data_IF_606014557036
#
_entry.id   IF_606014557036
#
_cell.length_a   1.000
_cell.length_b   1.000
_cell.length_c   1.000
_cell.angle_alpha   90.00
_cell.angle_beta   90.00
_cell.angle_gamma   90.00
#
_symmetry.space_group_name_H-M   'P 1'
#
loop_
_entity.id
_entity.type
_entity.pdbx_description
1 polymer ?
#
# COMPACT_ATOMS: atom_id res chain seq x y z
N UNK A 1 7.66 2.18 -69.83
CA UNK A 1 7.10 1.72 -68.42
C UNK A 1 6.85 0.80 -68.02
N UNK A 2 7.58 0.00 -67.61
CA UNK A 2 7.10 -1.36 -66.74
C UNK A 2 6.09 -1.25 -65.64
N UNK A 3 5.10 -2.13 -65.69
CA UNK A 3 4.46 -1.64 -64.81
C UNK A 3 4.55 -2.01 -63.38
N UNK A 4 4.79 -1.40 -62.47
CA UNK A 4 4.75 -1.90 -61.11
C UNK A 4 4.40 -3.27 -61.05
N UNK A 5 4.65 -4.33 -60.84
CA UNK A 5 4.52 -5.47 -59.93
C UNK A 5 3.51 -5.20 -58.49
N UNK A 6 2.74 -6.15 -58.51
CA UNK A 6 1.69 -5.91 -57.05
C UNK A 6 2.59 -7.01 -56.51
N UNK A 7 4.55 -6.75 -56.12
CA UNK A 7 5.28 -7.61 -55.24
C UNK A 7 4.88 -6.96 -54.07
N UNK A 8 3.89 -7.56 -53.39
CA UNK A 8 3.96 -7.88 -52.19
C UNK A 8 4.37 -7.28 -50.94
N UNK A 9 3.88 -5.34 -50.91
CA UNK A 9 4.21 -4.56 -50.07
C UNK A 9 4.14 -5.23 -48.38
N UNK A 10 3.73 -6.34 -48.41
CA UNK A 10 3.50 -6.76 -46.90
C UNK A 10 5.04 -7.65 -46.71
N UNK A 11 5.16 -8.27 -47.91
CA UNK A 11 6.72 -8.97 -47.95
C UNK A 11 7.99 -7.91 -47.91
N UNK A 12 7.73 -7.02 -48.30
CA UNK A 12 8.57 -5.54 -48.47
C UNK A 12 8.67 -5.09 -47.12
N UNK A 13 7.34 -4.72 -46.40
CA UNK A 13 7.46 -4.19 -45.13
C UNK A 13 7.89 -5.37 -44.23
N UNK A 14 7.94 -6.63 -44.10
CA UNK A 14 8.66 -7.63 -43.30
C UNK A 14 9.59 -7.60 -43.48
N UNK A 15 10.27 -7.47 -44.37
CA UNK A 15 11.98 -7.03 -45.10
C UNK A 15 12.68 -6.02 -44.37
N UNK A 16 11.79 -4.83 -44.46
CA UNK A 16 11.99 -3.76 -43.68
C UNK A 16 11.98 -4.29 -42.00
N UNK A 17 11.27 -4.81 -41.83
CA UNK A 17 11.07 -5.19 -40.27
C UNK A 17 12.29 -5.52 -39.55
N UNK A 18 12.66 -6.56 -40.70
CA UNK A 18 13.84 -7.61 -40.53
C UNK A 18 14.98 -6.90 -40.23
N UNK A 19 15.21 -5.53 -41.24
CA UNK A 19 16.17 -4.91 -41.50
C UNK A 19 16.52 -4.08 -39.83
N UNK A 20 14.77 -3.49 -39.66
CA UNK A 20 15.11 -2.39 -38.50
C UNK A 20 15.24 -3.06 -37.01
N UNK A 21 15.26 -4.54 -36.98
CA UNK A 21 15.43 -5.37 -35.77
C UNK A 21 16.74 -5.21 -35.30
N UNK A 22 17.78 -5.27 -36.18
CA UNK A 22 19.24 -5.18 -35.75
C UNK A 22 19.52 -3.77 -35.34
N UNK A 23 18.85 -2.75 -35.50
CA UNK A 23 19.11 -1.59 -35.49
C UNK A 23 18.43 -0.85 -34.09
N UNK A 24 17.24 -2.05 -33.47
CA UNK A 24 16.24 -1.54 -32.79
C UNK A 24 15.48 -1.18 -32.61
N UNK A 25 14.82 -0.78 -34.38
CA UNK A 25 13.96 0.17 -34.55
C UNK A 25 12.58 -0.71 -34.54
N UNK A 26 11.37 -0.27 -34.11
CA UNK A 26 10.12 -0.82 -33.68
C UNK A 26 9.02 -0.34 -34.75
N UNK A 27 7.97 -0.43 -35.62
CA UNK A 27 7.02 0.64 -36.58
C UNK A 27 6.44 0.55 -35.52
N UNK A 28 5.73 1.90 -35.01
CA UNK A 28 4.67 2.31 -34.61
C UNK A 28 3.23 2.22 -35.04
N UNK A 29 3.49 2.21 -35.94
CA UNK A 29 1.94 2.28 -36.96
C UNK A 29 1.30 0.73 -36.73
N UNK A 30 2.39 -0.45 -36.42
CA UNK A 30 1.98 -1.68 -36.22
C UNK A 30 1.38 -1.64 -34.56
N UNK A 31 1.87 -0.80 -34.01
CA UNK A 31 1.34 -0.99 -32.29
C UNK A 31 0.81 0.24 -31.52
N UNK A 32 0.51 0.99 -32.14
CA UNK A 32 0.01 2.33 -31.00
C UNK A 32 -1.11 2.40 -30.85
N UNK A 33 -1.60 1.47 -30.98
CA UNK A 33 -3.31 0.93 -30.67
C UNK A 33 -3.21 -0.23 -29.14
N UNK A 34 -2.10 -0.80 -28.94
CA UNK A 34 -1.42 -1.46 -27.50
C UNK A 34 -0.55 -0.49 -26.85
N UNK A 35 -0.26 0.89 -27.43
CA UNK A 35 0.41 1.41 -26.49
C UNK A 35 -0.51 2.95 -26.19
N UNK A 36 -1.45 2.76 -26.34
CA UNK A 36 -2.05 4.21 -26.30
C UNK A 36 -3.76 3.69 -26.18
N UNK A 37 -4.02 3.37 -24.86
CA UNK A 37 -5.68 3.00 -24.71
C UNK A 37 -6.36 3.40 -24.65
N UNK A 38 -8.06 3.56 -24.80
CA UNK A 38 -8.81 4.27 -24.70
C UNK A 38 -8.73 4.70 -22.61
N UNK A 39 -9.15 3.55 -21.84
CA UNK A 39 -9.37 3.33 -20.86
C UNK A 39 -7.82 2.65 -20.38
N UNK A 40 -7.29 2.61 -19.34
CA UNK A 40 -6.62 1.90 -18.26
C UNK A 40 -6.70 -0.01 -18.14
N UNK A 41 -5.91 -0.43 -18.86
CA UNK A 41 -5.98 -2.57 -18.74
C UNK A 41 -4.89 -2.48 -17.72
N UNK A 42 -4.94 -2.38 -16.96
CA UNK A 42 -4.55 -3.50 -15.58
C UNK A 42 -4.08 -4.75 -15.92
N UNK A 43 -2.63 -5.67 -15.90
CA UNK A 43 -2.92 -6.47 -15.95
C UNK A 43 -2.76 -7.26 -14.24
N UNK A 44 -3.55 -6.41 -13.36
CA UNK A 44 -3.59 -6.78 -11.83
C UNK A 44 -5.08 -7.17 -12.25
N UNK A 45 -5.23 -8.32 -11.68
CA UNK A 45 -6.37 -9.15 -11.55
C UNK A 45 -7.09 -8.25 -9.61
N UNK A 46 -8.62 -7.80 -9.63
CA UNK A 46 -9.40 -7.94 -8.44
C UNK A 46 -8.63 -9.39 -7.46
N UNK A 47 -8.98 -8.95 -6.13
CA UNK A 47 -8.10 -10.80 -5.71
C UNK A 47 -8.40 -10.42 -4.28
N UNK A 48 -8.64 -10.93 -3.65
CA UNK A 48 -8.82 -11.76 -2.25
C UNK A 48 -8.48 -12.76 -1.18
N UNK A 49 -7.84 -12.44 -0.36
CA UNK A 49 -6.95 -13.26 0.63
C UNK A 49 -7.50 -13.30 1.82
N UNK A 50 -8.15 -14.84 2.45
CA UNK A 50 -8.54 -14.54 3.51
C UNK A 50 -7.60 -14.83 4.80
N UNK A 51 -7.26 -13.91 5.30
CA UNK A 51 -6.63 -13.83 6.34
C UNK A 51 -5.96 -14.95 7.56
N UNK A 52 -7.23 -15.95 7.85
CA UNK A 52 -6.80 -17.32 8.39
C UNK A 52 -6.42 -17.97 8.07
N UNK A 53 -6.69 -17.88 6.48
CA UNK A 53 -5.57 -18.91 5.57
C UNK A 53 -3.42 -18.46 5.34
N UNK A 54 -3.98 -17.03 5.13
CA UNK A 54 -2.56 -16.23 5.36
C UNK A 54 -1.58 -16.32 6.41
N UNK A 55 -2.67 -16.60 8.11
CA UNK A 55 -2.26 -16.40 8.78
C UNK A 55 -1.89 -17.40 9.44
N UNK A 56 -2.37 -18.96 9.15
CA UNK A 56 -2.27 -20.49 9.44
C UNK A 56 -0.72 -20.98 8.30
N UNK A 57 -0.32 -20.36 7.29
CA UNK A 57 0.54 -20.26 6.14
C UNK A 57 1.75 -19.46 7.24
N UNK A 58 1.65 -18.33 7.36
CA UNK A 58 2.54 -17.55 8.44
C UNK A 58 3.23 -18.37 9.06
N UNK A 59 2.10 -18.98 10.06
CA UNK A 59 2.29 -19.68 11.65
C UNK A 59 3.50 -20.63 11.30
N UNK A 60 2.82 -21.47 10.38
CA UNK A 60 3.38 -22.99 10.17
C UNK A 60 5.20 -22.60 9.12
N UNK A 61 5.03 -20.93 8.77
CA UNK A 61 6.54 -21.07 8.37
C UNK A 61 7.17 -20.27 9.04
N UNK A 62 6.61 -19.66 10.69
CA UNK A 62 7.95 -19.61 11.54
C UNK A 62 8.25 -20.55 12.40
N UNK A 63 7.89 -21.91 12.02
CA UNK A 63 8.51 -23.05 12.77
C UNK A 63 9.32 -23.71 12.37
N UNK A 64 9.45 -23.27 10.36
CA UNK A 64 10.70 -23.75 9.56
C UNK A 64 11.56 -22.56 9.32
N UNK A 65 11.56 -21.38 9.68
CA UNK A 65 12.30 -20.30 9.45
C UNK A 65 12.44 -19.50 9.98
N UNK A 66 13.58 -19.01 10.52
CA UNK A 66 14.22 -18.20 11.56
C UNK A 66 13.93 -16.88 10.94
N UNK A 67 13.73 -15.88 12.16
CA UNK A 67 13.34 -14.66 11.19
C UNK A 67 15.10 -14.09 10.73
N UNK A 68 16.25 -14.24 11.69
CA UNK A 68 17.57 -13.89 10.88
C UNK A 68 17.80 -14.77 10.02
N UNK A 69 17.33 -15.77 9.78
CA UNK A 69 17.50 -16.27 8.16
C UNK A 69 16.51 -16.01 7.24
N UNK A 70 15.10 -15.57 7.19
CA UNK A 70 15.00 -14.49 6.16
C UNK A 70 14.45 -13.38 6.15
N UNK A 71 15.93 -12.56 6.98
CA UNK A 71 15.90 -11.06 7.16
C UNK A 71 14.38 -10.59 7.20
N UNK A 72 13.15 -10.87 6.80
CA UNK A 72 12.02 -10.72 7.55
C UNK A 72 11.14 -12.07 6.72
N UNK A 73 10.40 -12.80 7.86
CA UNK A 73 9.61 -13.64 7.41
C UNK A 73 7.88 -13.09 6.79
N UNK A 74 8.07 -12.71 5.40
CA UNK A 74 7.26 -12.15 4.86
C UNK A 74 6.66 -13.36 3.76
N UNK A 75 5.10 -13.39 3.82
CA UNK A 75 4.09 -13.70 2.88
C UNK A 75 3.73 -12.84 1.70
N UNK A 76 4.51 -12.82 0.72
CA UNK A 76 3.39 -11.66 -0.57
C UNK A 76 2.28 -11.80 -0.77
N UNK A 77 1.43 -11.21 -0.61
CA UNK A 77 0.16 -11.25 -1.71
C UNK A 77 0.36 -10.54 -3.10
N UNK A 78 1.07 -11.64 -3.61
CA UNK A 78 1.52 -11.80 -5.25
C UNK A 78 0.39 -11.91 -6.14
N UNK A 79 -0.18 -10.68 -6.60
CA UNK A 79 -1.47 -10.95 -7.67
C UNK A 79 -1.44 -11.81 -8.98
N UNK A 80 -2.50 -12.50 -8.71
CA UNK A 80 -2.56 -13.80 -9.97
C UNK A 80 -2.27 -13.17 -11.39
N UNK A 81 -2.73 -12.06 -11.59
CA UNK A 81 -2.34 -10.75 -12.86
C UNK A 81 -0.88 -10.25 -13.23
N UNK A 82 -0.15 -10.78 -12.14
CA UNK A 82 1.15 -10.06 -11.96
C UNK A 82 1.87 -11.63 -11.33
N UNK A 83 1.97 -12.67 -11.54
CA UNK A 83 2.84 -13.64 -11.20
C UNK A 83 4.23 -13.18 -11.73
N UNK A 84 5.38 -13.75 -10.14
CA UNK A 84 6.84 -13.62 -10.71
C UNK A 84 6.94 -12.12 -10.49
N UNK A 85 6.17 -11.20 -10.26
CA UNK A 85 6.90 -9.63 -10.22
C UNK A 85 6.66 -9.70 -8.84
N UNK A 86 6.31 -10.07 -7.69
CA UNK A 86 6.30 -9.54 -6.61
C UNK A 86 5.30 -8.99 -5.92
N UNK A 87 4.05 -8.37 -6.61
CA UNK A 87 3.44 -7.45 -6.51
C UNK A 87 2.11 -7.25 -6.10
N UNK A 88 1.57 -6.40 -5.64
CA UNK A 88 -0.10 -6.75 -5.73
C UNK A 88 -1.12 -5.85 -6.71
N UNK A 89 -0.54 -4.59 -6.92
CA UNK A 89 -0.64 -3.87 -7.79
C UNK A 89 0.57 -3.22 -9.04
N UNK A 90 0.70 -3.23 -10.39
CA UNK A 90 1.50 -2.94 -10.65
C UNK A 90 2.72 -1.89 -10.43
N UNK A 91 2.09 -0.90 -9.29
CA UNK A 91 2.95 0.25 -8.59
C UNK A 91 3.17 -0.39 -7.05
N UNK A 92 2.29 -1.21 -6.57
CA UNK A 92 2.46 -1.64 -5.02
C UNK A 92 3.01 -2.93 -4.71
N UNK A 93 3.77 -3.19 -3.62
CA UNK A 93 3.77 -4.50 -3.04
C UNK A 93 3.11 -4.42 -2.05
N UNK A 94 2.27 -5.23 -1.20
CA UNK A 94 1.75 -6.09 0.06
C UNK A 94 2.11 -6.99 0.53
N UNK A 95 2.05 -7.46 1.57
CA UNK A 95 2.48 -9.03 2.28
C UNK A 95 2.56 -8.93 3.40
N UNK A 96 1.82 -9.96 4.31
CA UNK A 96 1.56 -10.20 5.45
C UNK A 96 3.63 -10.70 6.55
N UNK A 97 3.60 -9.56 7.27
CA UNK A 97 4.77 -10.27 8.04
C UNK A 97 4.48 -11.17 9.49
N UNK A 98 5.28 -11.63 10.13
CA UNK A 98 4.82 -11.99 11.38
C UNK A 98 6.63 -12.01 12.02
N UNK A 99 6.41 -11.48 13.08
CA UNK A 99 7.62 -11.56 13.81
C UNK A 99 7.50 -12.42 15.41
N UNK A 100 7.95 -13.53 15.99
CA UNK A 100 7.91 -14.32 16.95
C UNK A 100 8.41 -13.66 18.27
N UNK A 101 7.91 -13.91 19.14
CA UNK A 101 8.16 -13.72 20.63
C UNK A 101 9.93 -13.63 20.55
N UNK A 102 10.70 -12.42 21.09
CA UNK A 102 12.21 -12.47 21.30
C UNK A 102 13.00 -12.12 20.38
N UNK A 103 11.95 -11.82 18.46
CA UNK A 103 12.70 -11.95 17.53
C UNK A 103 12.97 -10.19 17.36
N UNK A 104 14.41 -10.18 16.50
CA UNK A 104 14.30 -8.77 16.19
C UNK A 104 14.87 -9.10 14.36
N UNK A 105 14.17 -8.06 13.93
CA UNK A 105 14.39 -7.96 12.59
C UNK A 105 15.40 -6.96 11.85
N UNK A 106 16.31 -6.91 11.55
CA UNK A 106 17.57 -6.42 11.68
C UNK A 106 17.31 -4.56 10.69
N UNK A 107 18.23 -3.85 11.31
CA UNK A 107 17.98 -2.50 10.91
C UNK A 107 18.19 -2.25 9.58
N UNK A 108 17.85 -1.79 9.22
CA UNK A 108 18.24 -1.09 7.38
C UNK A 108 17.82 0.26 6.99
N UNK A 109 17.78 0.88 5.95
CA UNK A 109 16.75 1.84 5.38
C UNK A 109 17.10 1.19 4.01
N UNK A 110 16.08 2.19 3.02
CA UNK A 110 15.97 2.20 1.43
C UNK A 110 15.10 2.98 1.24
N UNK A 111 15.62 3.26 -0.44
CA UNK A 111 14.96 4.44 -1.12
C UNK A 111 13.31 4.25 -0.96
N UNK A 112 12.67 2.90 -0.95
CA UNK A 112 11.40 2.99 -0.94
C UNK A 112 10.37 3.17 0.41
N UNK A 113 9.68 3.52 0.33
CA UNK A 113 8.51 4.06 1.51
C UNK A 113 7.49 2.80 1.73
N UNK A 114 7.58 2.27 2.73
CA UNK A 114 6.13 1.60 3.33
C UNK A 114 5.57 1.81 4.39
N UNK A 115 4.40 1.76 4.72
CA UNK A 115 3.67 1.51 5.92
C UNK A 115 3.55 0.10 6.37
N UNK A 116 2.90 -0.25 7.74
CA UNK A 116 2.56 -1.14 8.60
C UNK A 116 1.44 -1.05 9.49
N UNK A 117 0.32 -1.66 8.50
CA UNK A 117 -1.36 -1.67 9.25
C UNK A 117 -1.25 -3.25 10.01
N UNK A 118 -1.29 -2.93 11.18
CA UNK A 118 -1.17 -4.06 12.72
C UNK A 118 -2.28 -5.05 11.87
N UNK A 119 -2.38 -5.89 12.51
CA UNK A 119 -3.57 -6.70 12.32
C UNK A 119 -3.55 -7.66 13.39
N UNK A 120 -2.67 -8.33 13.90
CA UNK A 120 -2.97 -8.89 15.06
C UNK A 120 -1.50 -9.22 16.08
N UNK A 121 -2.00 -9.09 17.23
CA UNK A 121 -0.71 -9.09 18.33
C UNK A 121 -0.50 -7.45 18.79
N UNK A 122 -0.05 -7.18 20.15
CA UNK A 122 0.14 -6.37 20.56
C UNK A 122 1.56 -6.19 21.35
N UNK A 123 1.89 -5.17 21.55
CA UNK A 123 3.02 -4.63 22.41
C UNK A 123 4.54 -4.84 21.57
N UNK A 124 4.82 -5.49 20.70
CA UNK A 124 5.97 -5.28 19.28
C UNK A 124 6.01 -3.76 18.78
N UNK A 125 7.13 -3.84 18.70
CA UNK A 125 7.23 -2.25 18.10
C UNK A 125 7.94 -2.40 16.74
N UNK A 126 7.91 -1.76 15.86
CA UNK A 126 8.65 -0.82 14.97
C UNK A 126 9.70 0.68 15.40
N UNK A 127 11.16 0.41 14.98
CA UNK A 127 11.33 1.55 15.37
C UNK A 127 11.38 2.27 13.87
N UNK A 128 11.58 4.06 13.93
CA UNK A 128 12.26 4.57 13.34
C UNK A 128 13.10 5.85 13.48
N UNK A 129 14.60 5.96 12.92
CA UNK A 129 15.23 6.40 13.33
C UNK A 129 15.54 6.76 14.82
N UNK A 130 15.27 5.57 15.44
CA UNK A 130 15.69 5.21 17.18
C UNK A 130 14.02 5.39 17.84
N UNK A 131 12.90 6.27 17.43
CA UNK A 131 11.75 6.38 18.26
C UNK A 131 11.05 5.05 17.97
N UNK A 132 10.61 4.29 19.02
CA UNK A 132 9.70 3.02 18.42
C UNK A 132 8.50 3.23 18.77
N UNK A 133 7.67 3.02 17.76
CA UNK A 133 6.12 3.01 17.70
C UNK A 133 5.62 1.48 18.32
N UNK A 134 5.08 1.64 19.47
CA UNK A 134 4.66 0.55 20.10
C UNK A 134 3.04 0.23 19.70
N UNK A 135 3.43 -1.12 19.19
CA UNK A 135 2.31 -1.39 17.72
C UNK A 135 0.97 -2.05 18.43
N UNK A 136 -0.17 -1.76 18.45
CA UNK A 136 -1.51 -2.01 18.88
C UNK A 136 -2.62 -2.30 17.51
N UNK A 137 -3.66 -3.71 17.60
CA UNK A 137 -3.95 -3.68 16.53
C UNK A 137 -5.08 -2.95 15.79
N UNK A 138 -4.46 -2.25 14.20
CA UNK A 138 -5.14 -1.47 13.69
C UNK A 138 -4.95 -0.52 13.80
N UNK A 139 -3.49 -0.20 14.29
CA UNK A 139 -2.28 0.96 13.99
C UNK A 139 -1.80 1.42 12.90
N UNK A 140 -1.69 2.32 12.68
CA UNK A 140 -1.05 2.46 11.23
C UNK A 140 0.62 2.87 11.69
N UNK A 141 1.81 2.51 11.33
CA UNK A 141 3.17 3.10 11.33
C UNK A 141 3.81 3.03 9.79
N UNK A 142 4.42 4.29 10.04
CA UNK A 142 4.99 4.57 8.65
C UNK A 142 6.81 3.93 8.63
N UNK A 143 7.29 3.86 7.22
CA UNK A 143 8.86 3.62 7.30
C UNK A 143 9.12 4.30 5.80
N UNK A 144 8.93 5.68 5.89
CA UNK A 144 9.11 6.97 4.77
C UNK A 144 10.99 6.27 4.33
N UNK A 145 10.82 6.74 2.92
CA UNK A 145 12.08 6.19 2.32
C UNK A 145 13.45 6.93 3.09
N UNK A 146 14.39 6.55 3.09
CA UNK A 146 15.53 6.50 3.66
C UNK A 146 15.81 6.75 5.18
N UNK A 147 14.90 6.67 6.08
CA UNK A 147 14.83 6.30 7.20
C UNK A 147 15.40 5.28 7.84
N UNK A 148 15.68 4.92 8.97
CA UNK A 148 16.44 3.82 9.50
C UNK A 148 15.31 3.13 10.30
N UNK A 149 15.34 1.86 10.54
CA UNK A 149 14.09 1.01 10.86
C UNK A 149 14.32 -0.38 10.84
N UNK A 150 13.83 -0.58 12.08
CA UNK A 150 14.08 -2.34 12.78
C UNK A 150 12.58 -2.43 13.38
N UNK A 151 12.59 -3.83 13.55
CA UNK A 151 11.03 -4.47 14.64
C UNK A 151 11.66 -5.33 15.26
N UNK A 152 11.16 -5.07 16.68
CA UNK A 152 11.18 -6.21 17.76
C UNK A 152 10.17 -6.46 18.47
N UNK A 153 10.34 -7.64 19.05
CA UNK A 153 9.03 -8.29 19.66
C UNK A 153 9.48 -9.02 20.86
N UNK A 154 9.13 -7.89 22.13
CA UNK A 154 9.50 -7.94 23.44
C UNK A 154 8.51 -8.83 24.17
N UNK A 155 7.51 -9.24 23.42
CA UNK A 155 6.21 -10.04 24.64
C UNK A 155 6.24 -11.22 23.91
N UNK A 156 5.41 -12.13 24.57
CA UNK A 156 5.08 -13.28 24.49
C UNK A 156 4.06 -14.23 24.14
N UNK A 157 3.92 -12.89 22.71
CA UNK A 157 2.93 -13.54 21.47
C UNK A 157 3.38 -13.44 19.82
N UNK A 158 3.08 -14.23 18.91
CA UNK A 158 3.24 -13.43 17.81
C UNK A 158 2.68 -12.30 17.67
N UNK A 159 3.36 -11.69 16.59
CA UNK A 159 2.62 -10.12 16.12
C UNK A 159 2.47 -10.45 14.29
N UNK A 160 1.69 -10.27 13.55
CA UNK A 160 1.48 -10.07 12.49
C UNK A 160 0.53 -8.58 12.15
N UNK A 161 1.46 -8.21 10.80
CA UNK A 161 0.71 -7.08 10.10
C UNK A 161 1.09 -7.07 8.35
N UNK A 162 0.14 -6.07 7.72
CA UNK A 162 -0.03 -5.87 6.54
C UNK A 162 1.15 -4.91 6.48
N UNK A 163 2.41 -5.23 5.52
CA UNK A 163 3.59 -4.21 4.93
C UNK A 163 3.05 -3.57 3.53
N UNK A 164 2.41 -2.36 3.12
CA UNK A 164 2.56 -1.84 1.92
C UNK A 164 3.76 -1.11 1.49
N UNK A 165 3.96 -1.14 0.28
CA UNK A 165 5.67 -0.70 0.04
C UNK A 165 5.79 -0.31 -1.80
N UNK A 166 5.99 1.03 -2.29
CA UNK A 166 6.00 1.11 -3.24
C UNK A 166 7.05 0.50 -4.22
N UNK A 167 7.47 -0.46 -3.64
CA UNK A 167 8.71 -1.09 -4.58
C UNK A 167 8.54 -1.67 -5.75
N UNK A 168 7.38 -2.16 -6.93
CA UNK A 168 7.54 -1.64 -7.96
C UNK A 168 7.30 -0.57 -8.61
N UNK A 169 7.12 0.69 -7.96
CA UNK A 169 7.39 2.16 -8.89
C UNK A 169 8.55 2.48 -8.46
N UNK A 170 9.29 2.37 -7.15
CA UNK A 170 10.86 2.63 -7.48
C UNK A 170 11.84 1.72 -8.42
N UNK A 171 11.35 0.41 -8.99
CA UNK A 171 11.61 -0.09 -9.46
C UNK A 171 11.50 0.23 -11.11
N UNK A 172 10.00 1.02 -11.35
CA UNK A 172 10.47 1.21 -12.57
C UNK A 172 10.93 2.43 -12.79
N UNK A 173 11.37 3.06 -11.16
CA UNK A 173 12.38 4.12 -12.02
C UNK A 173 13.73 4.49 -11.86
N UNK A 174 13.74 3.17 -11.48
CA UNK A 174 15.19 2.39 -11.70
C UNK A 174 16.06 3.20 -10.10
N UNK A 175 15.53 3.78 -9.35
CA UNK A 175 15.75 4.43 -8.17
C UNK A 175 15.72 3.74 -7.01
N UNK A 176 16.31 2.24 -6.65
CA UNK A 176 16.43 1.79 -5.58
C UNK A 176 17.97 2.04 -4.91
N UNK A 177 18.07 2.33 -3.62
CA UNK A 177 19.19 2.50 -2.86
C UNK A 177 19.09 1.58 -1.08
N UNK A 178 19.37 1.04 -0.90
CA UNK A 178 19.49 0.27 0.74
C UNK A 178 21.07 0.13 1.03
N UNK A 179 21.00 0.53 2.44
CA UNK A 179 21.73 0.11 3.34
C UNK A 179 21.44 -0.52 4.42
N UNK A 180 22.29 -1.45 4.88
CA UNK A 180 22.88 -1.94 6.32
C UNK A 180 23.09 -1.34 7.31
N UNK A 181 22.18 -1.38 8.93
CA UNK A 181 22.86 -1.06 10.05
C UNK A 181 23.88 -1.93 10.70
N UNK A 182 25.03 -1.44 11.02
CA UNK A 182 25.85 -2.58 11.46
C UNK A 182 25.67 -3.05 12.87
N UNK A 183 24.44 -2.66 13.67
CA UNK A 183 23.82 -3.56 14.40
C UNK A 183 22.12 -4.18 14.18
N UNK A 184 21.75 -4.40 15.03
CA UNK A 184 20.33 -5.57 14.83
C UNK A 184 19.16 -4.13 14.94
N UNK A 185 19.67 -2.79 15.29
CA UNK A 185 18.97 -2.20 15.95
C UNK A 185 19.19 -0.57 16.12
N UNK A 186 18.65 -0.02 15.47
CA UNK A 186 19.17 1.65 15.84
C UNK A 186 19.43 1.91 16.70
N UNK A 187 20.60 2.81 17.33
CA UNK A 187 20.31 3.42 18.53
C UNK A 187 19.28 4.19 19.05
N UNK A 188 18.55 4.06 20.52
CA UNK A 188 17.43 4.99 20.81
C UNK A 188 17.53 6.41 20.66
N UNK A 189 17.10 7.65 19.78
CA UNK A 189 17.30 8.75 19.54
C UNK A 189 16.12 9.62 20.39
N UNK A 190 14.96 8.81 20.66
CA UNK A 190 13.83 9.88 21.37
C UNK A 190 12.96 8.49 22.14
N UNK A 191 12.08 8.83 23.09
CA UNK A 191 11.38 7.72 23.80
C UNK A 191 9.92 7.80 23.04
N UNK A 192 9.31 6.42 23.33
CA UNK A 192 8.16 5.96 22.33
C UNK A 192 7.10 7.01 22.37
N UNK A 193 6.88 7.36 21.01
CA UNK A 193 5.45 8.14 20.67
C UNK A 193 5.71 9.84 21.29
N UNK A 194 7.41 10.14 21.17
CA UNK A 194 7.44 11.59 20.68
C UNK A 194 6.99 12.33 19.69
N UNK A 195 7.59 11.57 18.78
CA UNK A 195 6.95 12.27 17.58
C UNK A 195 5.54 12.64 17.63
N UNK A 196 4.66 11.43 17.90
CA UNK A 196 2.86 11.72 18.37
C UNK A 196 2.67 13.08 19.03
N UNK A 197 3.25 12.97 20.16
CA UNK A 197 3.16 13.92 21.05
C UNK A 197 3.02 15.53 20.19
N UNK A 198 4.55 15.64 19.48
CA UNK A 198 5.07 17.31 19.03
C UNK A 198 4.08 17.37 17.84
N UNK A 199 3.50 16.17 16.90
CA UNK A 199 2.70 16.49 15.84
C UNK A 199 1.56 15.69 15.28
N UNK A 200 1.03 15.20 16.46
CA UNK A 200 0.09 14.31 16.44
C UNK A 200 -1.52 15.06 16.39
N UNK A 201 -1.92 16.59 16.97
CA UNK A 201 -2.51 16.90 17.71
C UNK A 201 -2.69 18.58 17.06
N UNK A 202 -2.83 18.42 15.53
CA UNK A 202 -2.79 19.64 14.56
C UNK A 202 -2.07 21.16 15.46
N UNK A 203 -1.41 21.01 15.70
CA UNK A 203 -0.32 21.86 16.20
C UNK A 203 1.51 21.19 15.97
N UNK A 204 2.33 21.95 16.05
CA UNK A 204 3.95 21.58 15.62
C UNK A 204 4.37 22.32 16.01
N UNK A 205 5.79 21.84 16.57
CA UNK A 205 7.28 22.76 17.11
C UNK A 205 7.22 23.57 16.38
N UNK A 206 7.41 25.08 16.86
CA UNK A 206 8.60 26.48 16.03
C UNK A 206 9.60 26.01 15.48
N UNK A 207 10.07 26.11 14.12
CA UNK A 207 11.55 25.47 13.57
C UNK A 207 12.22 26.02 14.15
N UNK A 208 13.39 25.52 13.97
CA UNK A 208 14.54 25.64 14.47
C UNK A 208 14.86 25.92 16.13
N UNK A 209 13.78 25.07 16.96
CA UNK A 209 14.01 25.04 17.90
C UNK A 209 14.02 23.66 18.34
N UNK A 210 14.69 23.41 19.40
CA UNK A 210 15.51 21.56 20.09
C UNK A 210 13.81 21.03 20.03
N UNK A 211 12.74 21.21 20.08
CA UNK A 211 11.84 20.78 19.70
C UNK A 211 11.16 20.50 18.54
N UNK A 212 11.72 20.78 17.48
CA UNK A 212 11.77 20.83 15.96
C UNK A 212 12.55 19.23 15.90
N UNK A 213 12.49 18.20 15.59
CA UNK A 213 13.11 16.87 15.56
C UNK A 213 12.39 16.27 14.05
N UNK A 214 13.19 14.94 13.84
CA UNK A 214 12.20 14.37 12.81
C UNK A 214 13.00 14.84 11.56
N UNK A 215 12.65 14.43 10.10
CA UNK A 215 12.78 15.03 8.81
C UNK A 215 11.56 15.71 8.86
N UNK A 216 11.63 17.25 8.51
CA UNK A 216 10.84 18.11 8.37
C UNK A 216 9.61 17.94 7.46
N UNK A 217 10.43 17.15 6.16
CA UNK A 217 9.04 16.48 5.47
C UNK A 217 8.16 15.07 5.98
N UNK A 218 8.57 14.87 6.95
CA UNK A 218 7.79 13.13 7.36
C UNK A 218 8.19 13.40 8.42
N UNK A 219 7.28 14.13 9.88
CA UNK A 219 7.66 14.25 10.60
C UNK A 219 7.02 13.45 12.15
N UNK A 220 5.72 12.81 11.68
CA UNK A 220 4.40 12.02 12.25
C UNK A 220 5.10 10.27 11.16
N UNK A 221 5.15 9.07 12.13
CA UNK A 221 5.10 8.20 11.23
C UNK A 221 4.11 7.20 11.81
N UNK A 222 3.05 7.72 12.88
CA UNK A 222 2.47 6.31 13.62
C UNK A 222 1.54 7.13 14.60
N UNK A 223 0.26 6.03 13.55
CA UNK A 223 -1.29 7.17 13.99
C UNK A 223 -2.08 6.08 14.80
N UNK A 224 -2.21 6.06 15.72
CA UNK A 224 -2.54 4.61 16.26
C UNK A 224 -3.77 4.88 16.46
N UNK A 225 -4.67 3.71 16.70
CA UNK A 225 -6.34 3.05 16.46
C UNK A 225 -7.35 3.78 17.52
N UNK A 226 -6.79 3.60 18.53
CA UNK A 226 -7.49 4.47 19.97
C UNK A 226 -7.48 5.98 19.32
N UNK A 227 -6.69 6.41 18.74
CA UNK A 227 -7.28 7.94 18.42
C UNK A 227 -7.81 7.91 17.25
N UNK A 228 -7.65 7.22 15.76
CA UNK A 228 -8.06 7.88 14.77
C UNK A 228 -9.79 7.26 14.41
N UNK A 229 -9.88 5.90 15.04
CA UNK A 229 -11.40 5.36 15.38
C UNK A 229 -12.51 6.00 15.82
N UNK A 230 -12.12 6.57 17.28
CA UNK A 230 -13.11 7.54 17.44
C UNK A 230 -13.28 9.11 16.77
N UNK A 231 -11.89 9.23 15.93
CA UNK A 231 -12.60 10.59 14.85
C UNK A 231 -13.36 10.16 13.98
N UNK A 232 -13.68 8.94 13.35
CA UNK A 232 -14.27 8.24 12.01
C UNK A 232 -15.52 8.14 12.74
N UNK A 233 -15.51 7.17 14.30
CA UNK A 233 -17.11 7.73 14.96
C UNK A 233 -17.42 8.88 14.52
N UNK A 234 -16.97 9.94 15.07
CA UNK A 234 -17.32 11.85 15.27
C UNK A 234 -17.89 12.05 13.81
N UNK A 235 -17.35 11.66 12.89
CA UNK A 235 -17.66 11.90 11.28
C UNK A 235 -18.99 11.35 10.74
N UNK A 236 -19.33 10.17 11.36
CA UNK A 236 -20.24 8.96 11.28
C UNK A 236 -21.27 9.74 12.28
N UNK A 237 -21.41 10.31 12.88
CA UNK A 237 -22.29 10.88 13.64
C UNK A 237 -23.06 12.04 13.55
N UNK A 238 -22.30 13.05 12.95
CA UNK A 238 -22.34 14.04 12.37
C UNK A 238 -22.65 15.07 10.94
N UNK A 239 -21.62 13.82 10.13
CA UNK A 239 -21.94 14.14 8.65
C UNK A 239 -22.79 13.29 8.18
N UNK A 240 -23.52 13.96 7.11
CA UNK A 240 -23.92 13.37 6.10
C UNK A 240 -22.67 12.33 5.24
N UNK A 241 -23.65 10.65 4.72
CA UNK A 241 -22.76 9.53 4.63
C UNK A 241 -22.53 10.29 2.64
N UNK A 242 -21.57 9.98 2.56
CA UNK A 242 -21.01 10.00 1.14
C UNK A 242 -22.03 8.68 0.30
N UNK A 243 -22.54 8.48 -0.41
CA UNK A 243 -22.98 7.60 -1.31
C UNK A 243 -21.76 6.38 -1.96
N UNK A 244 -20.67 6.53 -2.06
CA UNK A 244 -19.62 6.05 -2.80
C UNK A 244 -18.59 5.56 -1.82
N UNK A 245 -18.38 6.32 -0.75
CA UNK A 245 -17.72 6.32 0.00
C UNK A 245 -18.16 5.93 1.50
N UNK A 246 -19.29 6.28 2.03
CA UNK A 246 -19.40 6.16 3.35
C UNK A 246 -18.71 7.11 3.85
N UNK A 247 -18.70 7.02 5.23
CA UNK A 247 -17.72 8.21 5.84
C UNK A 247 -16.20 7.75 5.97
N UNK A 248 -15.40 8.92 5.38
CA UNK A 248 -14.53 8.78 5.02
C UNK A 248 -13.28 9.70 5.95
N UNK A 249 -12.53 9.29 5.92
CA UNK A 249 -10.87 9.95 6.72
C UNK A 249 -9.91 9.78 5.98
N UNK A 250 -8.88 10.51 5.64
CA UNK A 250 -7.94 10.31 5.35
C UNK A 250 -6.60 10.69 6.06
N UNK A 251 -5.56 9.43 6.05
CA UNK A 251 -4.48 10.02 7.06
C UNK A 251 -3.12 11.09 6.36
N UNK A 252 -3.14 11.76 7.05
CA UNK A 252 -2.51 13.05 6.51
C UNK A 252 -1.06 13.34 7.02
N UNK A 253 -0.25 13.71 6.17
CA UNK A 253 1.72 14.78 6.73
C UNK A 253 0.94 15.85 7.29
N UNK A 254 1.17 15.81 8.54
CA UNK A 254 1.04 17.35 9.81
C UNK A 254 1.92 18.33 8.77
N UNK A 255 3.22 17.80 7.85
CA UNK A 255 4.32 19.17 7.82
C UNK A 255 3.50 19.62 6.80
N UNK A 256 2.60 19.49 6.09
CA UNK A 256 1.78 20.11 4.40
C UNK A 256 0.52 19.70 4.40
N UNK A 257 -0.33 18.63 5.25
CA UNK A 257 -1.35 18.87 5.06
C UNK A 257 -1.89 17.36 3.49
N UNK A 258 -0.59 17.21 2.94
CA UNK A 258 -0.45 15.99 1.84
C UNK A 258 -0.79 14.16 2.55
N UNK A 259 -0.77 13.74 1.57
CA UNK A 259 -1.22 12.50 1.62
C UNK A 259 0.61 11.92 2.58
N UNK A 260 0.21 11.09 3.75
CA UNK A 260 0.63 10.37 4.43
C UNK A 260 2.42 10.14 3.60
N UNK A 261 2.63 9.58 2.77
CA UNK A 261 4.37 9.84 2.14
C UNK A 261 3.92 10.01 0.61
N UNK A 262 4.73 10.38 0.06
CA UNK A 262 5.42 11.10 -1.17
C UNK A 262 4.34 10.27 -2.62
N UNK A 263 4.57 8.35 -2.38
CA UNK A 263 3.96 7.99 -3.16
C UNK A 263 2.73 7.14 -2.62
N UNK A 264 2.42 7.08 -1.61
CA UNK A 264 1.62 6.46 -0.87
C UNK A 264 0.24 7.42 -0.54
N UNK A 265 -1.00 7.35 -0.66
CA UNK A 265 -2.10 8.11 -0.16
C UNK A 265 -2.94 6.57 0.94
N UNK A 266 -3.34 6.82 2.03
CA UNK A 266 -4.15 5.75 3.31
C UNK A 266 -5.30 6.37 3.61
N UNK A 267 -6.39 5.81 4.07
CA UNK A 267 -7.51 6.50 4.82
C UNK A 267 -8.18 5.21 5.04
N UNK A 268 -9.17 5.48 5.76
CA UNK A 268 -9.92 4.94 6.38
C UNK A 268 -11.93 4.91 6.16
N UNK A 269 -12.63 4.56 6.00
CA UNK A 269 -14.33 4.37 5.63
C UNK A 269 -14.78 3.66 6.71
N UNK A 270 -16.11 4.34 7.39
CA UNK A 270 -17.09 3.59 7.83
C UNK A 270 -18.34 3.31 7.17
N UNK A 271 -18.90 2.20 6.44
CA UNK A 271 -19.79 2.24 5.76
C UNK A 271 -20.81 1.76 6.51
N UNK A 272 -21.95 2.54 6.80
CA UNK A 272 -23.36 2.06 7.76
C UNK A 272 -24.00 0.73 7.43
N UNK A 273 -24.47 0.48 8.96
CA UNK A 273 -24.95 -1.45 8.13
C UNK A 273 -26.25 -1.04 7.69
N UNK A 274 -26.39 -2.37 6.48
CA UNK A 274 -27.30 -2.11 5.89
C UNK A 274 -26.94 -1.11 4.25
N UNK A 275 -26.51 -0.38 4.18
CA UNK A 275 -25.72 0.35 3.35
C UNK A 275 -24.96 -0.56 2.23
N UNK A 276 -25.44 -0.10 0.58
CA UNK A 276 -24.53 -0.06 -0.48
C UNK A 276 -24.09 1.01 -1.21
N UNK A 277 -23.20 1.07 -1.02
CA UNK A 277 -22.65 2.70 -2.04
C UNK A 277 -22.84 2.43 -3.44
N UNK A 278 -22.89 3.41 -3.67
CA UNK A 278 -22.87 3.52 -5.07
C UNK A 278 -21.82 3.19 -5.83
N UNK A 279 -22.00 2.82 -7.18
CA UNK A 279 -20.69 1.83 -7.67
C UNK A 279 -19.36 3.54 -7.84
N UNK A 280 -18.33 2.72 -7.67
CA UNK A 280 -17.56 4.02 -8.57
C UNK A 280 -15.63 3.08 -8.99
N UNK A 281 -15.40 3.86 -9.92
CA UNK A 281 -14.38 3.34 -10.16
C UNK A 281 -12.91 4.28 -9.90
N UNK A 282 -11.90 4.08 -9.78
CA UNK A 282 -10.47 5.28 -9.74
C UNK A 282 -9.53 4.74 -10.91
N UNK A 283 -8.38 5.54 -11.17
CA UNK A 283 -7.12 4.74 -11.97
C UNK A 283 -6.33 4.40 -10.96
N UNK A 284 -6.28 4.69 -9.26
CA UNK A 284 -5.66 3.81 -8.76
C UNK A 284 -5.59 2.63 -7.82
N UNK A 285 -4.91 1.86 -8.17
CA UNK A 285 -4.76 0.69 -7.90
C UNK A 285 -4.99 0.35 -5.86
N UNK A 286 -6.08 0.01 -5.23
CA UNK A 286 -6.23 0.17 -4.16
C UNK A 286 -6.28 -1.17 -3.34
N UNK A 287 -5.20 -0.91 -2.26
CA UNK A 287 -5.25 -2.22 -1.34
C UNK A 287 -6.05 -2.01 0.00
N UNK A 288 -7.67 -2.57 0.33
CA UNK A 288 -7.75 -2.75 1.42
C UNK A 288 -8.12 -4.09 1.90
N UNK A 289 -8.25 -3.50 3.71
CA UNK A 289 -7.83 -4.36 4.88
C UNK A 289 -9.53 -3.93 5.72
N UNK A 290 -9.93 -4.72 5.81
CA UNK A 290 -11.17 -5.16 6.71
C UNK A 290 -10.54 -4.89 8.26
N UNK A 291 -10.86 -3.79 8.46
CA UNK A 291 -10.85 -3.40 10.13
C UNK A 291 -11.54 -4.11 11.00
N UNK A 292 -13.25 -3.54 10.84
CA UNK A 292 -14.36 -4.31 11.63
C UNK A 292 -15.49 -4.27 11.13
N UNK A 293 -16.47 -5.46 11.61
CA UNK A 293 -17.14 -5.43 10.76
C UNK A 293 -17.35 -6.42 9.74
N UNK A 294 -18.39 -6.82 8.79
CA UNK A 294 -18.46 -8.15 7.68
C UNK A 294 -19.48 -7.17 6.74
N UNK A 295 -18.74 -7.88 5.58
CA UNK A 295 -19.76 -6.85 4.19
C UNK A 295 -19.03 -7.97 3.82
N UNK A 296 -19.44 -7.51 1.63
CA UNK A 296 -19.23 -7.68 0.72
C UNK A 296 -18.62 -6.57 -0.38
N UNK A 297 -17.72 -6.84 -1.12
CA UNK A 297 -17.64 -6.23 -2.11
C UNK A 297 -17.78 -6.76 -3.62
N UNK A 298 -18.12 -5.91 -4.54
CA UNK A 298 -18.65 -6.45 -5.76
C UNK A 298 -17.53 -5.59 -6.69
N UNK A 299 -16.47 -6.38 -7.38
CA UNK A 299 -15.76 -5.59 -8.48
C UNK A 299 -16.07 -6.57 -9.72
N UNK A 300 -16.18 -5.42 -10.77
CA UNK A 300 -16.74 -5.73 -11.70
C UNK A 300 -17.96 -6.55 -12.01
N UNK A 301 -18.47 -6.77 -11.23
CA UNK A 301 -20.21 -7.97 -10.97
C UNK A 301 -19.26 -9.55 -10.24
N UNK A 302 -18.34 -9.25 -10.09
CA UNK A 302 -18.52 -10.37 -8.89
C UNK A 302 -17.77 -10.23 -7.49
N UNK A 303 -18.86 -10.44 -6.51
CA UNK A 303 -19.08 -10.55 -5.71
C UNK A 303 -18.03 -11.10 -4.43
N UNK A 304 -17.53 -10.91 -3.89
CA UNK A 304 -16.58 -11.52 -2.65
C UNK A 304 -17.10 -10.79 -1.00
N UNK A 305 -16.92 -11.79 -0.35
CA UNK A 305 -17.60 -11.61 1.48
C UNK A 305 -16.12 -10.87 1.80
N UNK A 306 -16.32 -10.19 3.34
CA UNK A 306 -15.73 -9.56 3.64
C UNK A 306 -15.51 -10.15 4.83
N UNK A 307 -14.30 -10.38 5.87
CA UNK A 307 -14.38 -10.74 7.15
C UNK A 307 -13.26 -9.93 7.74
N UNK A 308 -13.19 -9.43 8.82
CA UNK A 308 -12.40 -8.91 10.04
C UNK A 308 -10.61 -9.26 9.31
N UNK A 309 -9.94 -8.64 9.10
CA UNK A 309 -8.53 -8.69 8.53
C UNK A 309 -7.83 -9.12 7.23
N UNK A 310 -9.03 -9.57 6.42
CA UNK A 310 -8.76 -9.76 4.96
C UNK A 310 -8.70 -8.68 3.98
N UNK A 311 -7.73 -8.99 3.28
CA UNK A 311 -7.27 -8.29 2.00
C UNK A 311 -7.53 -8.33 0.78
N UNK A 312 -8.20 -7.41 0.63
CA UNK A 312 -8.68 -7.17 -1.05
C UNK A 312 -8.21 -6.00 -1.47
N UNK A 313 -7.49 -6.50 -2.98
CA UNK A 313 -7.59 -5.60 -4.06
C UNK A 313 -7.86 -4.93 -5.41
N UNK A 314 -8.40 -4.20 -5.00
CA UNK A 314 -9.42 -2.82 -6.62
C UNK A 314 -8.03 -2.54 -7.22
N UNK A 315 -7.93 -3.54 -8.73
CA UNK A 315 -6.83 -2.71 -9.69
C UNK A 315 -7.47 -1.38 -9.93
N UNK A 316 -6.63 -0.78 -11.12
CA UNK A 316 -6.48 0.45 -11.81
C UNK A 316 -8.16 0.28 -12.34
N UNK A 317 -9.31 1.42 -12.40
CA UNK A 317 -10.23 1.26 -13.22
C UNK A 317 -11.25 0.02 -13.46
N UNK A 318 -11.38 -0.76 -12.22
CA UNK A 318 -11.97 -1.44 -12.20
C UNK A 318 -13.58 -1.28 -10.88
N UNK A 319 -14.75 -0.78 -12.04
CA UNK A 319 -15.64 -0.49 -11.18
C UNK A 319 -16.14 -1.79 -10.14
N UNK A 320 -16.35 -0.74 -8.57
CA UNK A 320 -16.53 -1.12 -7.34
C UNK A 320 -17.92 -0.81 -6.91
N UNK A 321 -18.30 -1.42 -5.91
CA UNK A 321 -18.90 -0.93 -4.79
C UNK A 321 -19.09 -1.84 -3.51
N UNK A 322 -19.09 -1.21 -2.18
CA UNK A 322 -19.49 -2.28 -1.31
C UNK A 322 -20.76 -2.39 -0.43
N UNK A 323 -20.95 -3.63 -0.15
CA UNK A 323 -22.45 -3.92 1.06
C UNK A 323 -21.73 -4.40 1.70
N UNK A 324 -22.41 -3.27 3.26
CA UNK A 324 -22.14 -3.95 4.81
C UNK A 324 -23.16 -4.71 5.35
N UNK A 325 -23.05 -5.57 5.96
CA UNK A 325 -23.93 -6.59 5.95
C UNK A 325 -23.68 -5.93 8.11
N UNK A 326 -23.11 -5.68 8.55
CA UNK A 326 -22.28 -5.20 9.70
C UNK A 326 -22.59 -3.29 9.94
N UNK A 327 -22.05 -2.87 10.15
CA UNK A 327 -20.97 -1.49 10.70
C UNK A 327 -19.69 -2.19 9.83
N UNK A 328 -19.29 -1.96 8.07
CA UNK A 328 -18.40 -2.50 7.93
C UNK A 328 -17.16 -1.15 7.47
N UNK A 329 -15.87 -0.98 8.63
CA UNK A 329 -14.71 -0.05 8.69
C UNK A 329 -13.31 -0.87 7.63
N UNK A 330 -13.45 0.11 6.94
CA UNK A 330 -12.31 -0.32 5.94
C UNK A 330 -10.94 0.27 5.98
N UNK A 331 -9.97 0.00 6.52
CA UNK A 331 -8.41 0.37 5.89
C UNK A 331 -8.35 0.60 4.35
N UNK A 332 -7.83 1.22 3.57
CA UNK A 332 -7.26 1.60 2.08
C UNK A 332 -5.96 2.03 2.11
N UNK A 333 -5.11 1.71 1.11
CA UNK A 333 -3.92 2.26 0.59
C UNK A 333 -3.93 2.16 -0.36
N UNK A 334 -2.99 3.46 -1.53
CA UNK A 334 -3.13 3.43 -3.20
C UNK A 334 -2.09 3.85 -3.32
N UNK A 335 -1.76 4.04 -4.65
CA UNK A 335 -1.17 4.35 -5.67
C UNK A 335 -1.10 6.03 -5.74
N UNK A 336 -2.27 6.75 -4.92
CA UNK A 336 -2.64 7.65 -5.45
C UNK A 336 -2.20 8.79 -5.33
N UNK A 337 -1.23 9.16 -4.45
CA UNK A 337 -0.41 10.31 -4.05
C UNK A 337 0.54 10.69 -5.30
N UNK A 338 1.17 9.37 -5.78
CA UNK A 338 1.79 10.03 -6.86
C UNK A 338 1.31 9.84 -8.09
N UNK A 339 0.23 9.45 -8.49
CA UNK A 339 -0.91 9.94 -9.26
C UNK A 339 -1.37 11.04 -9.40
N UNK A 340 -1.35 11.90 -8.81
CA UNK A 340 -1.74 13.21 -8.00
C UNK A 340 -1.09 14.19 -8.96
N UNK A 341 0.38 13.57 -8.00
CA UNK A 341 1.90 14.54 -8.39
C UNK A 341 2.26 14.41 -9.97
N UNK A 342 2.07 13.15 -10.21
CA UNK A 342 2.16 13.01 -11.90
C UNK A 342 1.09 13.25 -13.04
N UNK A 343 -0.16 14.05 -12.18
CA UNK A 343 -1.25 14.24 -13.24
C UNK A 343 -2.21 13.54 -13.99
N UNK A 344 -1.79 12.07 -13.34
CA UNK A 344 -2.26 10.85 -13.98
C UNK A 344 -3.72 10.34 -13.10
N UNK A 345 -3.95 10.48 -12.10
CA UNK A 345 -5.42 10.63 -11.14
C UNK A 345 -6.37 11.02 -11.97
N UNK A 346 -7.87 9.87 -12.13
CA UNK A 346 -8.62 9.63 -12.32
C UNK A 346 -9.65 9.28 -11.61
N UNK A 347 -10.90 9.63 -11.13
CA UNK A 347 -12.14 8.75 -10.86
C UNK A 347 -13.38 9.39 -11.21
N UNK A 348 -14.69 8.24 -11.22
CA UNK A 348 -16.01 8.23 -11.93
C UNK A 348 -16.75 7.96 -10.66
N UNK A 349 -17.21 8.71 -10.36
CA UNK A 349 -18.69 8.01 -9.30
C UNK A 349 -20.33 8.35 -10.09
N UNK A 350 -20.58 6.80 -10.14
CA UNK A 350 -21.35 6.12 -11.23
C UNK A 350 -22.38 5.85 -10.95
#
# INVERSE_FOLDING_TARGET
MQPVLANDQQAQLTALYDEMRPAGLKPLWEVLHALVLAEPASLARAHHWHYGEVRDFLLRSGDLISAEQAERRVLILENPGLEGSSAITPSLYAGLQLILPGEVAPCHRHTQCALRFILEGEGAYTAVDGEKAVMSPFDLVLTPGGQWHDHGNGTDQPMIWLDGLDIPTVRHFDASFAEKWPQAQHPEMAPPGDSLARYGHNLRPMRGTSADRRPTSQPLFHYPYKQWRPALDHLASTAQVDPHLGHALEFTNPADGGPVMETISAHVRLIPRGMETAPRRSTDGTIFVVVEGKGQVEIDGVSTRLSPRDVVVIPSWKRHRFHAEDELIIFGFSDKACQQKLGLFREENL
#
